data_IF_765814978263
#
_entry.id   IF_765814978263
#
_cell.length_a   1.000
_cell.length_b   1.000
_cell.length_c   1.000
_cell.angle_alpha   90.00
_cell.angle_beta   90.00
_cell.angle_gamma   90.00
#
_symmetry.space_group_name_H-M   'P 1'
#
loop_
_entity.id
_entity.type
_entity.pdbx_description
1 polymer ?
#
# COMPACT_ATOMS: atom_id res chain seq x y z
N UNK A 1 10.93 30.43 -4.33
CA UNK A 1 11.55 31.14 -3.04
C UNK A 1 11.72 29.74 -1.91
N UNK A 2 12.60 30.52 -0.85
CA UNK A 2 12.71 29.79 0.44
C UNK A 2 12.82 29.91 1.74
N UNK A 3 11.57 29.15 2.06
CA UNK A 3 11.13 29.36 3.68
C UNK A 3 10.92 28.02 4.54
N UNK A 4 11.88 28.73 5.67
CA UNK A 4 11.50 27.98 6.79
C UNK A 4 10.68 27.50 7.90
N UNK A 5 10.19 25.97 7.63
CA UNK A 5 9.25 26.33 8.88
C UNK A 5 9.66 25.35 9.88
N UNK A 6 8.24 25.47 11.63
CA UNK A 6 8.68 24.45 12.29
C UNK A 6 7.47 23.45 12.62
N UNK A 7 7.72 22.15 12.99
CA UNK A 7 7.04 21.46 13.04
C UNK A 7 7.19 19.94 13.61
N UNK A 8 6.19 19.36 13.93
CA UNK A 8 6.50 18.20 14.03
C UNK A 8 7.44 17.28 13.00
N UNK A 9 8.32 16.11 13.80
CA UNK A 9 8.77 15.72 12.40
C UNK A 9 7.93 14.41 11.94
N UNK A 10 7.70 14.73 11.19
CA UNK A 10 6.60 13.59 10.21
C UNK A 10 6.98 12.05 9.58
N UNK A 11 8.17 12.01 9.55
CA UNK A 11 8.90 11.04 9.02
C UNK A 11 8.98 11.18 7.91
N UNK A 12 8.70 10.38 6.72
CA UNK A 12 9.21 10.08 5.41
C UNK A 12 7.76 11.02 4.68
N UNK A 13 8.31 11.85 3.88
CA UNK A 13 7.21 13.23 3.64
C UNK A 13 6.92 12.38 1.59
N UNK A 14 5.37 11.77 2.06
CA UNK A 14 4.91 11.32 1.01
C UNK A 14 3.69 12.28 0.52
N UNK A 15 3.54 13.48 0.73
CA UNK A 15 2.00 14.43 0.37
C UNK A 15 2.34 15.70 0.93
N UNK A 16 2.45 16.73 0.04
CA UNK A 16 1.94 17.99 0.55
C UNK A 16 0.56 18.32 0.35
N UNK A 17 0.08 19.78 1.12
CA UNK A 17 -0.92 20.42 0.62
C UNK A 17 -0.44 21.72 0.59
N UNK A 18 -0.70 22.27 -0.18
CA UNK A 18 -0.78 23.58 -0.65
C UNK A 18 -2.05 24.52 -0.58
N UNK A 19 -2.48 25.49 -0.09
CA UNK A 19 -3.20 26.25 0.23
C UNK A 19 -2.90 27.73 -0.03
N UNK A 20 -3.49 28.58 -1.22
CA UNK A 20 -3.62 30.16 -1.07
C UNK A 20 -4.76 30.45 -0.66
N UNK A 21 -4.54 31.88 -0.24
CA UNK A 21 -5.76 32.72 -0.19
C UNK A 21 -6.03 33.83 -1.34
N UNK A 22 -6.51 33.87 -2.29
CA UNK A 22 -6.64 35.10 -3.81
C UNK A 22 -6.81 35.94 -2.69
N UNK A 23 -6.11 36.92 -3.72
CA UNK A 23 -6.01 38.44 -3.20
C UNK A 23 -6.82 39.37 -4.48
N UNK A 24 -7.41 40.62 -4.85
CA UNK A 24 -7.92 41.35 -5.54
C UNK A 24 -6.73 41.87 -6.33
N UNK A 25 -5.53 41.48 -6.26
CA UNK A 25 -4.31 41.86 -7.37
C UNK A 25 -3.88 40.68 -7.60
N UNK A 26 -3.69 40.00 -6.88
CA UNK A 26 -2.99 38.17 -7.11
C UNK A 26 -4.40 37.37 -7.08
N UNK A 27 -4.99 37.01 -8.18
CA UNK A 27 -6.09 35.94 -7.59
C UNK A 27 -6.07 34.33 -8.13
N UNK A 28 -4.45 34.36 -8.93
CA UNK A 28 -4.09 33.20 -9.41
C UNK A 28 -2.32 32.88 -8.92
N UNK A 29 -2.54 31.56 -8.53
CA UNK A 29 -0.96 31.61 -8.83
C UNK A 29 -0.54 29.72 -9.33
N UNK A 30 -0.01 29.99 -10.07
CA UNK A 30 0.90 28.94 -10.65
C UNK A 30 2.13 28.22 -9.70
N UNK A 31 1.80 27.38 -9.47
CA UNK A 31 2.69 26.24 -9.24
C UNK A 31 3.08 24.78 -9.78
N UNK A 32 5.01 25.07 -10.00
CA UNK A 32 5.08 24.13 -11.12
C UNK A 32 5.63 22.75 -10.13
N UNK A 33 6.84 22.94 -9.03
CA UNK A 33 6.84 22.06 -7.95
C UNK A 33 7.05 22.66 -6.57
N UNK A 34 6.86 21.67 -5.30
CA UNK A 34 7.08 22.22 -4.48
C UNK A 34 8.83 21.78 -3.89
N UNK A 35 9.44 21.60 -3.40
CA UNK A 35 10.49 20.96 -2.91
C UNK A 35 10.54 21.14 -1.32
N UNK A 36 10.14 19.99 -0.33
CA UNK A 36 10.57 20.07 1.02
C UNK A 36 11.94 19.24 1.11
N UNK A 37 12.63 19.68 1.93
CA UNK A 37 13.89 19.77 3.05
C UNK A 37 13.88 19.13 4.50
N UNK A 38 13.82 17.83 4.89
CA UNK A 38 13.89 17.82 6.29
C UNK A 38 15.46 18.82 6.75
N UNK A 39 15.58 18.99 8.34
CA UNK A 39 16.62 18.97 8.97
C UNK A 39 17.56 17.79 9.00
N UNK A 40 18.72 18.33 8.06
CA UNK A 40 19.52 16.96 7.42
C UNK A 40 18.96 15.97 6.64
N UNK A 41 17.74 16.22 6.54
CA UNK A 41 17.46 15.60 5.62
C UNK A 41 18.12 15.34 3.72
N UNK A 42 17.60 14.65 3.14
CA UNK A 42 17.27 14.60 1.61
C UNK A 42 16.09 15.35 0.78
N UNK A 43 16.44 16.41 -0.61
CA UNK A 43 15.52 17.38 -0.54
C UNK A 43 14.20 16.15 -1.37
N UNK A 44 13.19 16.49 -1.19
CA UNK A 44 11.70 15.73 -1.41
C UNK A 44 10.82 16.74 -2.14
N UNK A 45 10.70 16.27 -3.44
CA UNK A 45 10.25 17.10 -4.74
C UNK A 45 8.85 16.33 -5.09
N UNK A 46 7.89 17.25 -5.21
CA UNK A 46 6.69 17.00 -5.23
C UNK A 46 6.21 18.26 -6.75
N UNK A 47 5.88 17.26 -7.79
CA UNK A 47 5.59 18.20 -9.32
C UNK A 47 3.82 18.16 -8.86
N UNK A 48 3.71 19.58 -9.27
CA UNK A 48 2.14 20.07 -9.32
C UNK A 48 1.77 20.71 -10.68
N UNK A 49 2.43 21.40 -11.32
CA UNK A 49 2.21 22.29 -12.44
C UNK A 49 0.65 22.33 -12.86
N UNK A 50 -0.02 23.13 -11.79
CA UNK A 50 -1.25 23.67 -11.59
C UNK A 50 -1.19 24.82 -11.08
N UNK A 51 -2.49 25.82 -11.51
CA UNK A 51 -2.78 26.94 -11.13
C UNK A 51 -3.87 26.54 -9.87
N UNK A 52 -4.00 27.42 -8.53
CA UNK A 52 -4.55 27.63 -7.58
C UNK A 52 -4.89 29.03 -8.23
N UNK A 53 -6.39 28.91 -7.41
CA UNK A 53 -7.31 30.33 -7.24
C UNK A 53 -8.96 30.19 -6.87
N UNK A 54 -9.58 31.16 -7.23
CA UNK A 54 -10.65 31.39 -5.64
C UNK A 54 -11.53 30.17 -6.12
N UNK A 55 -11.50 29.81 -7.32
CA UNK A 55 -12.19 27.85 -7.16
C UNK A 55 -11.50 26.97 -6.79
N UNK A 56 -10.40 26.58 -6.80
CA UNK A 56 -9.54 26.25 -6.29
C UNK A 56 -8.23 26.53 -5.73
N UNK A 57 -8.60 26.87 -3.97
CA UNK A 57 -7.12 27.43 -3.42
C UNK A 57 -6.62 26.62 -2.84
N UNK A 58 -6.81 25.53 -2.86
CA UNK A 58 -5.84 24.05 -2.81
C UNK A 58 -5.59 23.02 -3.56
N UNK A 59 -4.39 22.76 -3.58
CA UNK A 59 -3.94 21.62 -3.68
C UNK A 59 -3.44 20.19 -2.94
N UNK A 60 -3.47 19.26 -3.38
CA UNK A 60 -2.37 18.44 -2.84
C UNK A 60 -1.60 17.31 -4.04
N UNK A 61 -0.43 17.43 -3.66
CA UNK A 61 0.47 17.02 -4.57
C UNK A 61 1.15 15.96 -3.54
N UNK A 62 1.39 14.46 -4.39
CA UNK A 62 2.04 13.25 -4.02
C UNK A 62 3.39 13.13 -4.21
N UNK A 63 4.44 13.07 -3.54
CA UNK A 63 5.90 12.85 -3.86
C UNK A 63 6.01 12.38 -5.54
N UNK A 64 6.74 12.66 -5.72
CA UNK A 64 7.11 12.20 -7.29
C UNK A 64 7.71 10.93 -7.47
N UNK A 65 6.53 9.73 -7.64
CA UNK A 65 7.08 8.58 -7.57
C UNK A 65 8.00 8.01 -9.05
N UNK A 66 9.25 8.26 -8.76
CA UNK A 66 10.44 7.88 -9.41
C UNK A 66 10.36 6.84 -9.89
N UNK A 67 10.17 6.24 -11.35
CA UNK A 67 9.82 5.07 -12.07
C UNK A 67 10.84 4.49 -11.23
N UNK A 68 10.91 3.60 -11.02
CA UNK A 68 11.79 2.48 -10.55
C UNK A 68 11.52 1.13 -10.81
N UNK A 69 12.91 0.39 -11.27
CA UNK A 69 12.31 -0.84 -11.40
C UNK A 69 12.11 -2.08 -10.55
N UNK A 70 11.07 -2.83 -10.72
CA UNK A 70 10.79 -3.77 -9.78
C UNK A 70 10.95 -4.90 -10.46
N UNK A 71 11.52 -6.24 -10.00
CA UNK A 71 11.53 -7.55 -10.41
C UNK A 71 9.95 -8.07 -9.35
N UNK A 72 9.36 -8.61 -10.36
CA UNK A 72 8.36 -9.74 -9.67
C UNK A 72 8.60 -10.64 -10.40
N UNK A 73 8.52 -11.76 -9.24
CA UNK A 73 8.43 -13.40 -9.72
C UNK A 73 7.31 -13.88 -8.91
N UNK A 74 6.26 -14.42 -9.86
CA UNK A 74 5.51 -14.85 -9.69
C UNK A 74 5.06 -16.54 -10.08
N UNK A 75 4.79 -17.42 -8.90
CA UNK A 75 4.31 -19.12 -9.24
C UNK A 75 3.33 -19.44 -9.05
N UNK A 76 3.09 -19.97 -9.72
CA UNK A 76 1.76 -20.75 -10.04
C UNK A 76 1.54 -22.11 -9.43
N UNK A 77 0.58 -22.53 -8.48
CA UNK A 77 0.67 -24.31 -7.95
C UNK A 77 0.61 -25.33 -8.90
N UNK A 78 1.44 -26.25 -8.51
CA UNK A 78 1.72 -27.24 -9.39
C UNK A 78 -0.15 -28.40 -9.42
N UNK A 79 -0.92 -27.85 -8.83
CA UNK A 79 -2.55 -28.18 -9.29
C UNK A 79 -2.91 -28.59 -10.63
N UNK A 80 -3.33 -29.93 -11.14
CA UNK A 80 -4.58 -30.00 -11.91
C UNK A 80 -5.29 -28.07 -12.49
N UNK A 81 -5.66 -28.16 -13.67
CA UNK A 81 -5.67 -26.63 -14.62
C UNK A 81 -5.39 -25.61 -12.79
N UNK A 82 -3.84 -25.37 -12.80
CA UNK A 82 -3.70 -24.40 -11.84
C UNK A 82 -3.22 -22.94 -12.94
N UNK A 83 -3.11 -23.07 -14.35
CA UNK A 83 -2.56 -22.87 -15.24
C UNK A 83 -3.56 -21.32 -15.62
N UNK A 84 -3.36 -20.50 -16.39
CA UNK A 84 -3.91 -19.15 -17.38
C UNK A 84 -3.90 -18.98 -18.76
N UNK A 85 -4.31 -18.56 -19.52
CA UNK A 85 -4.44 -18.32 -21.06
C UNK A 85 -4.76 -17.04 -21.13
N UNK A 86 -4.91 -16.67 -20.11
CA UNK A 86 -5.63 -14.65 -20.14
C UNK A 86 -4.20 -13.67 -20.19
N UNK A 87 -4.68 -12.35 -19.67
CA UNK A 87 -3.69 -11.73 -19.19
C UNK A 87 -3.98 -11.10 -17.69
N UNK A 88 -2.69 -10.61 -17.28
CA UNK A 88 -2.59 -10.47 -16.05
C UNK A 88 -2.28 -9.34 -16.17
N UNK A 89 -2.62 -8.87 -15.06
CA UNK A 89 -2.50 -6.94 -14.37
C UNK A 89 -2.09 -7.09 -13.36
N UNK A 90 -1.30 -6.27 -12.70
CA UNK A 90 -0.66 -5.95 -11.64
C UNK A 90 -0.65 -4.73 -10.90
N UNK A 91 -0.67 -4.60 -9.41
CA UNK A 91 -0.68 -3.13 -9.11
C UNK A 91 0.37 -3.21 -7.65
N UNK A 92 1.39 -2.55 -7.31
CA UNK A 92 2.00 -2.56 -6.53
C UNK A 92 0.98 -1.60 -5.22
N UNK A 93 0.58 -2.00 -4.01
CA UNK A 93 0.07 -0.70 -2.95
C UNK A 93 1.60 -0.84 -2.06
N UNK A 94 1.41 0.50 -1.21
CA UNK A 94 2.50 0.32 -0.58
C UNK A 94 1.86 1.50 0.37
N UNK A 95 2.81 1.98 1.20
CA UNK A 95 2.67 3.31 2.18
C UNK A 95 2.46 4.20 1.85
N UNK A 96 2.85 4.49 0.78
CA UNK A 96 2.84 6.13 0.03
C UNK A 96 1.88 5.83 -1.62
N UNK A 97 1.20 4.81 -1.34
CA UNK A 97 0.13 4.65 -2.11
C UNK A 97 0.47 3.58 -3.26
N UNK A 98 0.00 3.82 -4.00
CA UNK A 98 -1.01 2.82 -5.12
C UNK A 98 0.37 2.89 -6.69
N UNK A 99 0.72 2.35 -6.92
CA UNK A 99 1.42 2.27 -8.38
C UNK A 99 0.08 2.55 -9.43
N UNK A 100 0.85 2.52 -10.67
CA UNK A 100 -0.25 2.57 -11.96
C UNK A 100 0.18 0.81 -12.35
N UNK A 101 -1.57 0.18 -13.21
CA UNK A 101 -1.33 -0.88 -13.29
C UNK A 101 -0.62 -1.53 -14.68
N UNK A 102 0.38 -2.45 -14.09
CA UNK A 102 1.22 -3.15 -15.37
C UNK A 102 0.77 -4.66 -15.90
N UNK A 103 0.71 -4.81 -16.95
CA UNK A 103 0.44 -5.89 -17.82
C UNK A 103 1.77 -7.07 -17.19
N UNK A 104 1.46 -7.89 -17.02
CA UNK A 104 2.67 -8.87 -16.56
C UNK A 104 2.66 -9.78 -17.28
N UNK A 105 1.67 -10.57 -17.59
CA UNK A 105 1.54 -11.59 -18.92
C UNK A 105 0.17 -11.22 -20.05
N UNK A 106 1.17 -11.00 -21.35
CA UNK A 106 0.14 -10.86 -22.52
C UNK A 106 -0.26 -12.61 -22.67
N UNK A 107 -1.80 -12.51 -23.02
CA UNK A 107 -1.88 -13.42 -23.64
C UNK A 107 -1.57 -14.74 -25.07
N UNK A 108 -0.10 -14.14 -25.21
CA UNK A 108 0.51 -15.06 -26.00
C UNK A 108 1.48 -15.86 -25.10
N UNK A 109 1.72 -15.74 -23.88
CA UNK A 109 2.38 -16.26 -22.67
C UNK A 109 1.72 -17.00 -21.70
N UNK A 110 0.71 -17.88 -21.88
CA UNK A 110 0.08 -19.20 -21.27
C UNK A 110 0.77 -19.12 -19.65
N UNK A 111 0.27 -19.30 -18.86
CA UNK A 111 1.11 -20.05 -17.54
C UNK A 111 0.86 -21.31 -17.15
N UNK A 112 1.31 -22.17 -16.81
CA UNK A 112 1.12 -23.58 -16.50
C UNK A 112 1.35 -23.99 -15.40
N UNK A 113 0.79 -24.97 -15.10
CA UNK A 113 0.64 -25.49 -13.66
C UNK A 113 2.13 -25.50 -13.09
N UNK A 114 2.88 -25.04 -12.13
CA UNK A 114 4.53 -24.93 -11.30
C UNK A 114 4.74 -24.17 -12.28
N UNK A 115 4.53 -23.77 -12.57
CA UNK A 115 5.52 -22.34 -13.74
C UNK A 115 5.69 -21.44 -12.61
N UNK A 116 7.25 -20.89 -13.00
CA UNK A 116 8.15 -19.93 -12.52
C UNK A 116 8.56 -18.93 -13.17
N UNK A 117 8.05 -18.00 -12.95
CA UNK A 117 7.86 -16.57 -14.18
C UNK A 117 8.61 -15.33 -13.41
N UNK A 118 9.74 -14.37 -13.93
CA UNK A 118 9.86 -12.97 -13.35
C UNK A 118 9.93 -12.26 -14.28
N UNK A 119 9.39 -11.02 -13.95
CA UNK A 119 9.49 -9.95 -15.05
C UNK A 119 10.22 -8.86 -13.88
N UNK A 120 10.16 -7.97 -15.11
CA UNK A 120 11.15 -6.50 -15.06
C UNK A 120 10.55 -5.27 -15.29
N UNK A 121 9.52 -4.52 -14.44
CA UNK A 121 8.77 -3.67 -14.93
C UNK A 121 8.72 -2.42 -14.09
N UNK A 122 8.84 -1.32 -14.39
CA UNK A 122 8.83 0.34 -14.23
C UNK A 122 7.58 0.67 -13.65
N UNK A 123 7.47 0.55 -12.27
CA UNK A 123 6.28 1.50 -11.20
C UNK A 123 6.85 2.25 -10.54
N UNK A 124 6.16 3.55 -10.42
CA UNK A 124 5.57 4.47 -9.27
C UNK A 124 6.22 3.71 -7.97
N UNK A 125 7.87 4.03 -7.14
CA UNK A 125 7.83 3.82 -6.03
C UNK A 125 6.29 4.42 -4.84
N UNK A 126 6.36 3.01 -4.41
CA UNK A 126 5.29 3.50 -3.27
C UNK A 126 5.93 2.86 -1.66
N UNK A 127 7.27 3.36 -1.64
CA UNK A 127 7.56 2.39 -0.56
C UNK A 127 6.90 1.34 -0.06
N UNK A 128 7.37 1.32 1.63
CA UNK A 128 7.48 -0.60 1.81
C UNK A 128 5.77 -1.03 1.22
N UNK A 129 5.85 -2.02 0.93
CA UNK A 129 4.66 -2.75 0.60
C UNK A 129 3.72 -3.55 1.16
N UNK A 130 2.33 -2.95 1.41
CA UNK A 130 1.28 -3.67 2.18
C UNK A 130 0.74 -4.47 1.31
N UNK A 131 0.04 -4.47 0.01
CA UNK A 131 -0.81 -5.22 -0.78
C UNK A 131 -0.44 -5.07 -1.92
N UNK A 132 -0.99 -6.28 -2.70
CA UNK A 132 -0.66 -6.55 -4.27
C UNK A 132 -2.31 -6.46 -4.94
N UNK A 133 -2.29 -5.88 -5.72
CA UNK A 133 -3.92 -5.91 -6.52
C UNK A 133 -3.13 -6.74 -8.05
N UNK A 134 -4.21 -7.80 -8.02
CA UNK A 134 -4.01 -8.48 -8.88
C UNK A 134 -5.40 -8.95 -10.05
N UNK A 135 -5.35 -8.56 -11.41
CA UNK A 135 -6.43 -8.26 -12.00
C UNK A 135 -6.37 -9.29 -13.24
N UNK A 136 -7.37 -9.99 -13.42
CA UNK A 136 -6.94 -10.82 -14.70
C UNK A 136 -8.31 -10.44 -15.68
N UNK A 137 -7.80 -10.96 -17.36
CA UNK A 137 -8.58 -10.84 -18.43
C UNK A 137 -9.00 -11.78 -18.92
N UNK A 138 -10.05 -13.08 -19.18
CA UNK A 138 -10.16 -14.14 -19.68
C UNK A 138 -10.03 -13.83 -21.27
N UNK A 139 -8.88 -14.04 -21.95
CA UNK A 139 -9.06 -13.71 -23.54
C UNK A 139 -8.33 -15.43 -23.93
N UNK A 140 -8.40 -16.04 -23.17
CA UNK A 140 -7.61 -17.34 -23.59
C UNK A 140 -9.59 -18.01 -23.31
N UNK A 141 -9.01 -19.74 -22.82
CA UNK A 141 -10.24 -20.98 -22.19
C UNK A 141 -10.31 -20.27 -21.00
N UNK A 142 -9.17 -19.99 -20.22
CA UNK A 142 -9.20 -19.82 -18.90
C UNK A 142 -10.23 -18.77 -18.38
N UNK A 143 -10.76 -18.81 -17.24
CA UNK A 143 -11.36 -17.84 -16.33
C UNK A 143 -10.83 -17.85 -15.32
N UNK A 144 -10.09 -18.56 -14.59
CA UNK A 144 -9.12 -18.30 -13.41
C UNK A 144 -7.77 -18.80 -13.16
N UNK A 145 -7.07 -18.72 -12.47
CA UNK A 145 -5.70 -18.96 -12.13
C UNK A 145 -5.14 -19.19 -10.80
N UNK A 146 -4.84 -20.48 -11.02
CA UNK A 146 -4.38 -20.56 -8.95
C UNK A 146 -3.12 -20.22 -8.63
N UNK A 147 -3.13 -18.84 -7.87
CA UNK A 147 -1.62 -18.32 -7.83
C UNK A 147 -0.93 -19.15 -6.92
N UNK A 148 0.21 -19.43 -6.46
CA UNK A 148 0.94 -19.75 -5.39
C UNK A 148 1.13 -18.58 -4.78
N UNK A 149 1.99 -17.48 -5.17
CA UNK A 149 2.41 -16.84 -4.78
C UNK A 149 3.14 -15.44 -5.54
N UNK A 150 3.49 -14.01 -5.29
CA UNK A 150 4.35 -13.21 -5.99
C UNK A 150 5.54 -13.11 -4.57
N UNK A 151 6.39 -12.44 -5.51
CA UNK A 151 7.37 -11.83 -4.58
C UNK A 151 8.08 -10.48 -5.47
N UNK A 152 7.70 -9.37 -4.75
CA UNK A 152 8.39 -7.99 -5.17
C UNK A 152 9.68 -7.51 -5.09
N UNK A 153 10.57 -7.58 -5.60
CA UNK A 153 12.17 -6.67 -5.47
C UNK A 153 12.54 -5.55 -5.40
N UNK A 154 12.58 -4.95 -4.55
CA UNK A 154 13.18 -3.59 -5.21
C UNK A 154 14.72 -3.56 -4.66
N UNK A 155 15.51 -3.54 -6.69
CA UNK A 155 16.68 -4.28 -6.61
C UNK A 155 17.53 -2.50 -5.81
N UNK A 156 16.68 -1.55 -6.34
CA UNK A 156 17.43 -0.42 -5.79
C UNK A 156 18.09 -0.42 -4.63
N UNK A 157 16.64 -0.30 -3.36
CA UNK A 157 17.17 -0.84 -1.83
C UNK A 157 17.35 -1.69 -1.39
N UNK A 158 16.88 -3.07 -2.13
CA UNK A 158 17.42 -4.65 -1.73
C UNK A 158 16.15 -5.07 -1.11
N UNK A 159 15.08 -4.32 -0.87
CA UNK A 159 13.72 -4.51 -0.40
C UNK A 159 13.09 -5.72 -0.98
N UNK A 160 12.66 -7.12 -0.39
CA UNK A 160 11.96 -8.03 -1.19
C UNK A 160 10.80 -8.18 -0.45
N UNK A 161 9.22 -8.53 -0.58
CA UNK A 161 8.18 -8.63 -0.18
C UNK A 161 7.43 -9.96 -0.84
N UNK A 162 6.79 -10.47 0.06
CA UNK A 162 6.19 -11.71 -0.27
C UNK A 162 4.60 -11.78 -0.16
N UNK A 163 4.00 -11.89 -1.02
CA UNK A 163 2.37 -11.59 -0.91
C UNK A 163 1.93 -13.98 -1.39
N UNK A 164 1.79 -14.37 -0.74
CA UNK A 164 0.95 -15.51 -0.80
C UNK A 164 -0.35 -15.52 -0.46
N UNK A 165 -1.16 -16.66 -1.65
CA UNK A 165 -1.80 -16.35 -2.49
C UNK A 165 -2.89 -17.91 -1.92
N UNK A 166 -1.89 -19.07 -2.69
CA UNK A 166 -2.13 -19.70 -2.43
C UNK A 166 -3.74 -20.90 -2.76
N UNK A 167 -4.41 -19.63 -3.52
CA UNK A 167 -5.80 -19.94 -3.73
C UNK A 167 -6.15 -19.23 -5.25
N UNK A 168 -7.48 -19.77 -6.03
CA UNK A 168 -7.73 -19.24 -7.43
C UNK A 168 -8.21 -17.24 -7.22
N UNK A 169 -7.61 -16.86 -8.33
CA UNK A 169 -7.85 -15.69 -8.29
C UNK A 169 -9.10 -15.51 -10.24
N UNK A 170 -10.01 -14.88 -9.97
CA UNK A 170 -11.01 -15.23 -11.01
C UNK A 170 -11.05 -14.26 -12.09
N UNK A 171 -11.23 -14.05 -13.29
CA UNK A 171 -11.48 -12.93 -14.37
C UNK A 171 -13.06 -12.29 -13.47
N UNK A 172 -12.59 -10.76 -14.22
CA UNK A 172 -13.66 -9.91 -13.80
C UNK A 172 -13.48 -9.42 -12.83
N UNK A 173 -12.62 -9.77 -11.41
CA UNK A 173 -12.47 -8.69 -10.33
C UNK A 173 -10.50 -8.73 -9.86
N UNK A 174 -10.64 -7.70 -9.38
CA UNK A 174 -9.58 -7.87 -9.04
C UNK A 174 -9.03 -8.21 -7.41
N UNK A 175 -8.45 -9.27 -7.08
CA UNK A 175 -8.00 -9.53 -5.31
C UNK A 175 -6.80 -9.10 -5.07
N UNK A 176 -6.76 -8.59 -3.91
CA UNK A 176 -5.89 -8.25 -3.05
C UNK A 176 -5.37 -9.63 -2.11
N UNK A 177 -3.94 -9.48 -2.51
CA UNK A 177 -3.14 -10.25 -1.83
C UNK A 177 -2.56 -9.24 -0.87
N UNK A 178 -2.28 -9.78 0.66
CA UNK A 178 -1.28 -8.94 1.60
C UNK A 178 -0.25 -9.28 1.96
N UNK A 179 0.94 -8.57 1.86
CA UNK A 179 2.05 -8.40 2.34
C UNK A 179 2.24 -10.14 3.19
N UNK A 180 3.21 -11.50 3.16
CA UNK A 180 3.13 -12.41 3.83
C UNK A 180 4.25 -11.71 5.04
N UNK A 181 3.68 -11.74 6.53
CA UNK A 181 4.17 -10.97 7.47
C UNK A 181 4.27 -12.21 8.78
N UNK A 182 5.52 -12.64 9.30
CA UNK A 182 5.76 -13.63 9.99
C UNK A 182 4.84 -13.61 11.49
N UNK A 183 4.11 -13.89 12.11
CA UNK A 183 3.20 -14.28 12.97
C UNK A 183 5.03 -13.90 13.94
N UNK A 184 4.35 -12.78 15.06
CA UNK A 184 5.15 -12.83 16.22
C UNK A 184 4.18 -12.55 17.51
N UNK A 185 4.49 -12.99 18.62
CA UNK A 185 4.43 -13.19 19.68
C UNK A 185 4.30 -11.24 20.24
N UNK A 186 3.52 -10.86 21.22
CA UNK A 186 3.25 -9.62 21.87
C UNK A 186 3.09 -9.91 23.14
N UNK A 187 3.87 -9.47 23.80
CA UNK A 187 3.38 -9.15 25.21
C UNK A 187 2.14 -7.68 25.44
N UNK A 188 1.22 -7.61 25.60
CA UNK A 188 0.32 -6.23 25.33
C UNK A 188 0.58 -6.34 27.23
N UNK A 189 0.67 -4.75 27.95
CA UNK A 189 0.54 -4.85 29.09
C UNK A 189 -0.07 -3.68 29.54
N UNK A 190 -1.27 -3.32 29.97
CA UNK A 190 -2.16 -2.25 30.22
C UNK A 190 -2.07 -1.99 31.64
N UNK A 191 -1.80 -0.67 32.07
CA UNK A 191 -2.29 -0.07 33.23
C UNK A 191 -3.13 0.81 33.50
N UNK A 192 -4.44 0.59 34.21
CA UNK A 192 -5.27 1.61 34.34
C UNK A 192 -5.04 2.22 35.80
N UNK A 193 -5.24 3.61 35.45
CA UNK A 193 -4.66 4.93 36.59
C UNK A 193 -5.56 4.51 37.81
N UNK A 194 -5.50 5.08 39.03
CA UNK A 194 -5.80 5.21 39.89
C UNK A 194 -7.19 6.12 40.40
N UNK A 195 -7.28 7.12 39.51
CA UNK A 195 -8.28 7.73 39.40
C UNK A 195 -10.02 7.61 40.21
N UNK A 196 -10.67 7.82 40.29
CA UNK A 196 -12.27 7.62 40.39
C UNK A 196 -12.58 7.54 39.57
N UNK A 197 -12.98 6.25 39.62
CA UNK A 197 -14.38 6.05 38.16
C UNK A 197 -13.17 5.37 36.93
N UNK A 198 -12.14 5.55 36.87
CA UNK A 198 -11.24 4.72 35.91
C UNK A 198 -11.32 3.28 35.59
N UNK A 199 -12.24 2.51 36.18
CA UNK A 199 -12.10 1.29 35.75
C UNK A 199 -12.87 0.99 34.47
N UNK A 200 -12.75 0.19 33.99
CA UNK A 200 -13.33 0.03 32.58
C UNK A 200 -13.94 -1.72 32.41
N UNK A 201 -14.91 -2.43 32.35
CA UNK A 201 -15.60 -3.53 32.53
C UNK A 201 -16.26 -4.00 30.83
N UNK A 202 -15.98 -2.87 29.92
CA UNK A 202 -16.43 -3.75 28.64
C UNK A 202 -15.40 -4.26 27.75
N UNK A 203 -15.62 -4.79 26.65
CA UNK A 203 -14.72 -5.28 25.27
C UNK A 203 -13.56 -4.17 25.20
N UNK A 204 -12.23 -4.28 24.97
CA UNK A 204 -11.77 -3.45 24.36
C UNK A 204 -10.84 -4.79 23.62
N UNK A 205 -10.19 -4.07 22.22
CA UNK A 205 -9.52 -4.42 21.28
C UNK A 205 -8.09 -3.07 20.98
N UNK A 206 -7.38 -4.15 20.77
CA UNK A 206 -6.02 -3.42 20.39
C UNK A 206 -5.29 -3.86 18.70
N UNK A 207 -5.06 -2.90 18.03
CA UNK A 207 -4.18 -2.85 17.22
C UNK A 207 -3.02 -2.35 17.19
N UNK A 208 -1.70 -3.57 16.74
CA UNK A 208 -0.19 -2.73 17.16
C UNK A 208 0.34 -2.22 15.70
N UNK A 209 0.86 -1.49 15.67
CA UNK A 209 1.30 -0.40 14.30
C UNK A 209 2.62 -0.43 14.53
N UNK A 210 3.43 -0.28 13.42
CA UNK A 210 5.45 -0.73 13.49
C UNK A 210 5.82 -0.50 11.94
N UNK A 211 6.78 -0.03 11.61
CA UNK A 211 7.37 0.12 10.49
C UNK A 211 7.23 -0.40 9.11
N UNK A 212 6.74 -2.25 9.80
CA UNK A 212 6.49 -2.91 8.75
C UNK A 212 4.88 -3.21 8.38
N UNK A 213 4.29 -2.24 8.69
CA UNK A 213 2.31 -2.31 9.14
C UNK A 213 1.98 -2.85 10.28
N UNK A 214 1.08 -2.95 10.55
CA UNK A 214 0.31 -3.10 11.65
C UNK A 214 -0.55 -4.78 11.76
N UNK A 215 -0.30 -5.45 13.25
CA UNK A 215 -1.53 -6.57 13.30
C UNK A 215 -2.66 -6.55 13.18
N UNK A 216 -3.72 -7.38 12.39
CA UNK A 216 -5.14 -7.15 12.77
C UNK A 216 -5.26 -6.62 14.15
N UNK A 217 -6.58 -6.55 14.17
CA UNK A 217 -7.48 -5.68 15.83
C UNK A 217 -7.56 -7.29 16.52
N UNK A 218 -7.56 -7.29 17.35
CA UNK A 218 -7.83 -8.44 18.69
C UNK A 218 -8.01 -8.31 20.13
N UNK A 219 -9.53 -8.69 20.57
CA UNK A 219 -9.65 -8.33 21.86
C UNK A 219 -9.12 -8.72 22.67
N UNK A 220 -8.68 -7.54 23.72
CA UNK A 220 -7.96 -7.59 25.35
C UNK A 220 -8.99 -8.57 26.04
N UNK A 221 -8.57 -10.07 25.80
CA UNK A 221 -9.34 -10.88 26.81
C UNK A 221 -8.09 -11.29 27.90
N UNK A 222 -8.75 -11.17 29.07
CA UNK A 222 -8.09 -12.10 30.47
C UNK A 222 -7.78 -13.66 30.17
N UNK A 223 -6.68 -13.56 31.20
CA UNK A 223 -6.32 -15.03 30.54
C UNK A 223 -7.33 -15.97 30.99
N UNK A 224 -8.32 -16.62 30.46
CA UNK A 224 -9.38 -17.67 31.05
C UNK A 224 -10.50 -17.34 30.54
N UNK A 225 -10.83 -15.89 29.61
CA UNK A 225 -12.53 -15.67 29.66
C UNK A 225 -12.04 -15.53 27.74
N UNK A 226 -13.52 -15.87 26.91
CA UNK A 226 -13.71 -16.05 25.82
C UNK A 226 -13.87 -14.75 24.84
N UNK A 227 -13.26 -14.85 23.77
CA UNK A 227 -13.37 -13.50 22.90
C UNK A 227 -14.42 -13.51 22.68
N UNK A 228 -14.98 -12.26 22.17
CA UNK A 228 -16.13 -11.62 21.27
C UNK A 228 -15.99 -11.64 19.93
N UNK A 229 -16.87 -11.52 19.37
CA UNK A 229 -16.48 -11.74 17.75
C UNK A 229 -16.52 -10.27 17.55
N UNK A 230 -15.25 -10.03 16.27
CA UNK A 230 -14.97 -8.40 15.97
C UNK A 230 -16.36 -8.17 15.21
N UNK A 231 -16.41 -6.69 15.50
CA UNK A 231 -17.77 -5.33 14.91
C UNK A 231 -17.07 -5.86 13.14
N UNK A 232 -18.86 -5.68 12.30
CA UNK A 232 -18.34 -5.81 11.34
C UNK A 232 -17.73 -4.39 10.81
N UNK A 233 -16.40 -4.47 9.71
CA UNK A 233 -15.52 -3.25 9.38
C UNK A 233 -16.30 -2.05 8.43
N UNK A 234 -17.00 -0.96 9.28
CA UNK A 234 -17.15 -0.03 8.63
C UNK A 234 -16.08 1.01 7.88
N UNK A 235 -15.83 0.34 6.91
CA UNK A 235 -15.08 1.10 5.86
C UNK A 235 -15.48 2.51 5.65
N UNK A 236 -14.39 3.03 5.76
CA UNK A 236 -14.51 4.80 5.26
C UNK A 236 -13.05 5.02 4.25
#
# INVERSE_FOLDING_TARGET
>A
EEFTIRGTDVGYLYNVTLRMVPTDSDPSWHVDKVEVIPEGGDSNEFQIERWLNKDAPTLEAYRYNRPTRFTIAVQTTDQPDAGFDGDVYLKIVGMYGTSEETQLVNGNAAIVPGDYQQYTVSLSDVGPLDRLEVRLVATGKETKWHMASATVTNPSDGRSYVFKRNDWVEAGTTVEVPRDMPQADYKVVVVTSDVADGSYDGDAWITVYGADGRTTEVQLVLPGATAAAPAPDDGA
#
